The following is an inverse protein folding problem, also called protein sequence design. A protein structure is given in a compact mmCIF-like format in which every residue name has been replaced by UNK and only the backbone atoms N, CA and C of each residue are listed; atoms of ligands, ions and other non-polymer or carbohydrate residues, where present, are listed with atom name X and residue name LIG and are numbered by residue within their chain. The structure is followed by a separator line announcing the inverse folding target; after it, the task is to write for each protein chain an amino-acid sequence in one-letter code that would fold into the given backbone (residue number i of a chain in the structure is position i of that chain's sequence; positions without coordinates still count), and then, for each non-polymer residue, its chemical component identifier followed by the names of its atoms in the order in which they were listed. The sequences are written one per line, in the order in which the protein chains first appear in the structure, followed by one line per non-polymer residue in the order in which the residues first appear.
data_IF_807615318316
#
_entry.id   IF_807615318316
#
_cell.length_a   1.000
_cell.length_b   1.000
_cell.length_c   1.000
_cell.angle_alpha   90.00
_cell.angle_beta   90.00
_cell.angle_gamma   90.00
#
_symmetry.space_group_name_H-M   'P 1'
#
loop_
_entity.id
_entity.type
_entity.pdbx_description
1 polymer ?
#
# COMPACT_ATOMS: atom_id res chain seq x y z
N UNK A 1 13.18 1.93 27.90
CA UNK A 1 11.96 1.73 27.24
C UNK A 1 11.62 0.31 28.09
N UNK A 2 11.18 0.07 28.83
CA UNK A 2 10.83 -1.00 29.44
C UNK A 2 9.80 -1.86 28.13
N UNK A 3 9.96 -3.04 27.42
CA UNK A 3 9.94 -3.64 26.15
C UNK A 3 7.93 -3.91 26.58
N UNK A 4 6.70 -3.17 25.80
CA UNK A 4 5.90 -3.49 25.97
C UNK A 4 5.89 -4.35 24.09
N UNK A 5 5.48 -5.66 24.68
CA UNK A 5 5.02 -6.46 23.34
C UNK A 5 4.07 -6.02 22.71
N UNK A 6 3.97 -5.83 21.20
CA UNK A 6 3.25 -4.91 20.17
C UNK A 6 2.27 -6.22 20.26
N UNK A 7 1.35 -6.34 20.15
CA UNK A 7 0.24 -7.22 19.70
C UNK A 7 -0.75 -7.12 18.63
N UNK A 8 -0.75 -5.72 18.51
CA UNK A 8 -1.83 -5.08 17.61
C UNK A 8 -0.79 -4.78 16.28
N UNK A 9 -1.17 -4.83 15.00
CA UNK A 9 -0.81 -4.66 13.76
C UNK A 9 -1.85 -3.33 12.80
N UNK A 10 -1.11 -2.59 12.94
CA UNK A 10 -2.34 -1.46 12.32
C UNK A 10 -2.80 -2.44 11.10
N UNK A 11 -4.05 -2.20 10.68
CA UNK A 11 -4.56 -3.13 9.66
C UNK A 11 -4.54 -2.42 8.10
N UNK A 12 -4.90 -1.13 8.64
CA UNK A 12 -5.52 -0.41 7.82
C UNK A 12 -5.02 0.99 8.56
N UNK A 13 -4.68 2.23 7.16
CA UNK A 13 -4.97 3.33 7.69
C UNK A 13 -6.31 4.25 6.55
N UNK A 14 -6.82 5.17 7.28
CA UNK A 14 -7.86 5.59 6.14
C UNK A 14 -7.30 7.44 6.26
N UNK A 15 -7.73 7.88 5.07
CA UNK A 15 -7.20 9.33 4.98
C UNK A 15 -8.09 10.02 4.39
N UNK A 16 -9.00 11.27 4.90
CA UNK A 16 -10.31 11.72 4.82
C UNK A 16 -9.98 13.20 4.84
N UNK A 17 -9.26 13.60 3.54
CA UNK A 17 -9.26 15.43 3.39
C UNK A 17 -9.73 16.14 2.60
N UNK A 18 -11.62 15.93 2.04
CA UNK A 18 -12.12 16.40 1.21
C UNK A 18 -11.93 16.05 -0.32
N UNK A 19 -12.96 16.04 -1.35
CA UNK A 19 -12.91 15.77 -2.61
C UNK A 19 -11.41 16.14 -3.30
N UNK A 20 -10.95 15.16 -3.90
CA UNK A 20 -9.97 15.58 -4.76
C UNK A 20 -10.23 15.36 -6.05
N UNK A 21 -10.03 16.61 -7.11
CA UNK A 21 -11.04 16.87 -8.32
C UNK A 21 -9.85 15.92 -8.99
N UNK A 22 -10.10 15.02 -10.42
CA UNK A 22 -9.68 14.45 -11.19
C UNK A 22 -8.11 15.21 -11.88
N UNK A 23 -8.16 16.22 -11.93
CA UNK A 23 -7.28 16.93 -12.29
C UNK A 23 -5.99 17.28 -11.66
N UNK A 24 -6.11 16.31 -10.78
CA UNK A 24 -4.98 17.02 -9.66
C UNK A 24 -4.78 15.51 -8.84
N UNK A 25 -3.23 15.53 -8.43
CA UNK A 25 -3.36 14.54 -7.47
C UNK A 25 -2.64 14.96 -5.69
N UNK A 26 -2.68 14.05 -5.02
CA UNK A 26 -2.31 14.32 -3.58
C UNK A 26 -1.30 13.09 -3.48
N UNK A 27 -0.52 13.82 -2.42
CA UNK A 27 0.17 13.02 -1.55
C UNK A 27 -0.16 12.49 -0.51
N UNK A 28 0.01 11.15 -0.14
CA UNK A 28 -0.35 10.51 1.71
C UNK A 28 1.12 10.04 1.80
N UNK A 29 1.61 10.72 3.24
CA UNK A 29 3.21 10.29 3.33
C UNK A 29 2.70 9.25 4.50
N UNK A 30 3.29 7.90 4.74
CA UNK A 30 3.21 7.12 5.49
C UNK A 30 4.22 6.83 5.87
N UNK A 31 4.65 6.67 7.43
CA UNK A 31 6.19 6.09 8.26
C UNK A 31 5.72 5.02 8.86
N UNK A 32 6.41 4.02 8.71
CA UNK A 32 5.93 2.64 8.82
C UNK A 32 7.37 2.39 9.36
N UNK A 33 7.85 0.95 10.08
CA UNK A 33 8.47 -0.09 10.40
C UNK A 33 8.48 -1.59 9.54
N UNK A 34 9.82 -1.55 8.44
CA UNK A 34 9.31 -2.77 7.83
C UNK A 34 9.24 -3.85 8.26
N UNK A 35 9.10 -5.13 8.09
CA UNK A 35 9.23 -6.20 8.29
C UNK A 35 10.71 -6.64 8.04
N UNK A 36 11.30 -7.37 8.68
CA UNK A 36 12.72 -8.00 8.34
C UNK A 36 12.67 -8.79 6.82
N UNK A 37 11.48 -9.04 6.62
CA UNK A 37 11.47 -9.82 5.11
C UNK A 37 10.03 -9.72 4.31
N UNK A 38 9.96 -10.12 3.08
CA UNK A 38 8.43 -10.41 3.13
C UNK A 38 8.43 -11.46 1.80
N UNK A 39 7.50 -12.23 1.60
CA UNK A 39 8.04 -13.04 0.56
C UNK A 39 7.60 -12.51 -0.60
N UNK A 40 8.69 -13.10 -1.64
CA UNK A 40 9.07 -12.46 -3.04
C UNK A 40 10.47 -11.29 -2.67
N UNK A 41 10.52 -11.16 -1.67
CA UNK A 41 10.81 -9.72 -1.16
C UNK A 41 10.83 -8.30 -1.39
N UNK A 42 9.08 -8.63 -1.69
CA UNK A 42 8.18 -7.14 -1.73
C UNK A 42 7.03 -7.23 -1.10
N UNK A 43 6.84 -6.23 -0.66
CA UNK A 43 5.21 -5.49 0.08
C UNK A 43 4.26 -5.24 -1.13
N UNK A 44 3.13 -5.53 -0.92
CA UNK A 44 2.30 -5.27 -1.62
C UNK A 44 1.13 -4.38 -0.44
N UNK A 45 0.60 -3.46 -0.91
CA UNK A 45 -0.30 -2.23 0.03
C UNK A 45 -1.53 -2.01 -1.09
N UNK A 46 -2.19 -2.92 -1.22
CA UNK A 46 -3.77 -2.63 -1.97
C UNK A 46 -3.91 -1.29 -1.01
N UNK A 47 -4.89 -0.64 -2.28
CA UNK A 47 -5.67 0.63 -1.92
C UNK A 47 -6.96 0.71 -2.54
N UNK A 48 -7.90 0.83 -1.53
CA UNK A 48 -9.48 1.14 -2.01
C UNK A 48 -8.89 2.72 -1.88
N UNK A 49 -9.58 3.22 -2.89
CA UNK A 49 -10.11 5.00 -3.10
C UNK A 49 -11.58 5.40 -3.60
N UNK A 50 -11.96 5.89 -2.32
CA UNK A 50 -13.30 6.30 -2.67
C UNK A 50 -13.31 7.38 -3.51
N UNK A 51 -14.70 7.66 -4.52
CA UNK A 51 -14.56 9.35 -5.82
C UNK A 51 -15.71 9.43 -4.85
N UNK A 52 -16.22 11.03 -5.36
CA UNK A 52 -17.61 11.19 -5.36
C UNK A 52 -18.78 10.47 -5.89
N UNK A 53 -18.46 9.80 -7.21
CA UNK A 53 -19.27 8.69 -6.90
C UNK A 53 -18.22 7.34 -7.52
N UNK A 54 -18.45 6.31 -6.80
CA UNK A 54 -17.95 4.75 -7.57
C UNK A 54 -16.80 4.78 -6.44
N UNK A 55 -15.63 4.12 -6.50
CA UNK A 55 -14.54 3.71 -5.41
C UNK A 55 -13.42 2.80 -7.01
N UNK A 56 -12.25 3.25 -6.58
CA UNK A 56 -11.11 2.24 -7.63
C UNK A 56 -10.74 1.53 -6.52
N UNK A 57 -10.41 0.45 -6.79
CA UNK A 57 -9.74 -1.02 -5.83
C UNK A 57 -7.97 -0.99 -6.52
N UNK A 58 -7.82 -0.44 -6.14
CA UNK A 58 -5.98 -0.43 -6.26
C UNK A 58 -5.26 -2.13 -5.94
N UNK A 59 -5.63 -2.97 -5.55
CA UNK A 59 -5.46 -4.17 -4.91
C UNK A 59 -4.68 -5.30 -5.98
N UNK A 60 -5.19 -5.17 -7.64
CA UNK A 60 -4.20 -6.59 -7.86
C UNK A 60 -2.74 -6.69 -7.97
N UNK A 61 -2.82 -7.85 -7.69
CA UNK A 61 -1.33 -8.65 -7.64
C UNK A 61 -1.25 -9.24 -8.61
N UNK A 62 0.13 -9.16 -9.96
CA UNK A 62 0.12 -9.62 -11.46
C UNK A 62 0.28 -11.20 -10.99
N UNK A 63 -0.16 -12.08 -11.70
CA UNK A 63 0.43 -13.16 -11.39
C UNK A 63 2.29 -13.94 -11.86
N UNK A 64 2.38 -14.63 -11.60
CA UNK A 64 3.97 -15.66 -11.81
C UNK A 64 4.29 -15.16 -13.22
N UNK A 65 5.43 -14.70 -13.06
CA UNK A 65 5.72 -14.15 -14.90
C UNK A 65 4.69 -12.31 -15.31
N UNK A 66 4.15 -12.65 -14.64
CA UNK A 66 4.01 -11.11 -15.01
C UNK A 66 4.16 -9.53 -14.22
N UNK A 67 4.18 -8.68 -15.23
CA UNK A 67 4.30 -7.20 -14.67
C UNK A 67 2.92 -6.48 -14.11
N UNK A 68 3.06 -5.55 -12.86
CA UNK A 68 1.90 -4.30 -12.89
C UNK A 68 1.34 -3.92 -14.42
N UNK A 69 1.88 -3.48 -15.43
CA UNK A 69 1.73 -3.17 -16.43
C UNK A 69 0.65 -4.58 -16.90
N UNK A 70 0.52 -5.85 -16.65
CA UNK A 70 -0.32 -6.65 -17.33
C UNK A 70 -1.51 -6.83 -16.38
N UNK A 71 -1.97 -5.55 -15.31
CA UNK A 71 -3.06 -5.68 -15.13
C UNK A 71 -3.60 -4.22 -14.29
N UNK A 72 -4.69 -4.35 -14.19
CA UNK A 72 -5.82 -2.97 -14.61
C UNK A 72 -5.56 -2.04 -13.52
N UNK A 73 -5.26 -2.80 -12.14
CA UNK A 73 -5.67 -1.56 -11.09
C UNK A 73 -3.76 -2.29 -9.83
N UNK A 74 -2.69 -2.33 -10.19
CA UNK A 74 -2.13 -3.10 -9.25
C UNK A 74 -2.08 -2.25 -8.27
N UNK A 75 -1.47 -3.26 -7.28
CA UNK A 75 -1.41 -2.57 -5.95
C UNK A 75 0.10 -2.03 -5.89
N UNK A 76 -0.01 -0.81 -5.51
CA UNK A 76 1.57 -0.10 -4.85
C UNK A 76 2.60 -1.03 -4.52
N UNK A 77 4.31 -1.51 -4.47
CA UNK A 77 4.76 -1.99 -4.32
C UNK A 77 5.89 -1.11 -3.52
N UNK A 78 6.35 -1.76 -2.49
CA UNK A 78 7.79 -1.83 -1.88
C UNK A 78 8.43 -2.80 -2.01
N UNK A 79 10.04 -3.10 -2.79
CA UNK A 79 11.22 -3.93 -2.85
C UNK A 79 11.91 -3.72 -1.68
N UNK A 80 12.22 -4.95 -0.79
CA UNK A 80 12.73 -5.00 0.50
C UNK A 80 14.08 -5.40 0.55
N UNK A 81 14.65 -4.28 0.31
CA UNK A 81 16.07 -4.61 0.23
C UNK A 81 16.98 -4.98 1.77
N UNK A 82 18.29 -5.84 1.07
CA UNK A 82 18.39 -6.40 2.81
C UNK A 82 19.05 -5.24 3.69
N UNK A 83 19.06 -5.50 5.06
CA UNK A 83 19.41 -4.65 6.05
C UNK A 83 21.16 -4.26 5.50
N UNK A 84 21.57 -3.25 5.44
CA UNK A 84 23.23 -3.36 4.90
C UNK A 84 23.94 -3.58 6.35
#
# INVERSE_FOLDING_TARGET
YHGKVITDRIARVTWTGGSLPDAYFDEFGLQMKLPPSAPDGVLHFPVLQKCEQGERDWAEIPPVGKTSHDVTSPAPTLRLLPKP
#
